data_IF_124195423388
#
_entry.id   IF_124195423388
#
_cell.length_a   1.000
_cell.length_b   1.000
_cell.length_c   1.000
_cell.angle_alpha   90.00
_cell.angle_beta   90.00
_cell.angle_gamma   90.00
#
_symmetry.space_group_name_H-M   'P 1'
#
loop_
_entity.id
_entity.type
_entity.pdbx_description
1 polymer ?
#
# COMPACT_ATOMS: atom_id res chain seq x y z
N UNK A 1 7.73 2.93 -35.74
CA UNK A 1 8.76 3.72 -34.82
C UNK A 1 7.73 4.79 -33.98
N UNK A 2 7.59 4.42 -32.63
CA UNK A 2 6.82 4.80 -31.32
C UNK A 2 7.41 5.89 -31.26
N UNK A 3 6.44 7.12 -31.31
CA UNK A 3 7.06 8.97 -30.97
C UNK A 3 6.35 9.07 -29.33
N UNK A 4 7.40 8.35 -28.46
CA UNK A 4 6.89 8.93 -27.06
C UNK A 4 6.63 10.46 -27.15
N UNK A 5 5.82 11.06 -26.44
CA UNK A 5 5.65 12.27 -26.36
C UNK A 5 5.68 12.84 -25.10
N UNK A 6 6.84 13.34 -24.40
CA UNK A 6 7.22 13.69 -23.22
C UNK A 6 6.45 15.25 -22.81
N UNK A 7 5.18 14.89 -21.92
CA UNK A 7 4.69 16.01 -21.71
C UNK A 7 5.58 16.40 -20.82
N UNK A 8 4.93 17.90 -21.01
CA UNK A 8 5.95 18.75 -19.61
C UNK A 8 5.08 18.62 -18.85
N UNK A 9 5.55 19.25 -17.23
CA UNK A 9 4.53 19.39 -16.22
C UNK A 9 3.91 20.30 -16.03
N UNK A 10 3.93 21.42 -16.93
CA UNK A 10 3.32 22.78 -17.32
C UNK A 10 1.39 22.18 -17.69
N UNK A 11 1.24 20.86 -18.19
CA UNK A 11 0.39 20.58 -18.85
C UNK A 11 -0.51 19.51 -17.51
N UNK A 12 -0.18 19.60 -16.33
CA UNK A 12 -1.06 19.10 -15.93
C UNK A 12 -2.15 19.64 -14.68
N UNK A 13 -2.09 21.15 -15.41
CA UNK A 13 -3.24 22.19 -14.78
C UNK A 13 -3.69 22.40 -15.47
N UNK A 14 -5.04 21.97 -15.68
CA UNK A 14 -6.39 22.68 -16.31
C UNK A 14 -7.17 21.70 -17.02
N UNK A 15 -7.91 20.47 -16.63
CA UNK A 15 -9.24 19.67 -17.19
C UNK A 15 -10.15 19.36 -15.95
N UNK A 16 -10.51 20.01 -14.94
CA UNK A 16 -11.12 20.14 -14.13
C UNK A 16 -12.35 21.02 -13.85
N UNK A 17 -12.88 21.94 -15.28
CA UNK A 17 -13.35 23.00 -14.91
C UNK A 17 -15.21 22.33 -15.99
N UNK A 18 -15.85 21.53 -15.33
CA UNK A 18 -17.50 21.64 -14.96
C UNK A 18 -17.93 21.85 -16.32
N UNK A 19 -18.76 21.12 -16.68
CA UNK A 19 -20.08 20.88 -17.78
C UNK A 19 -21.15 20.33 -16.96
N UNK A 20 -22.00 21.34 -16.47
CA UNK A 20 -23.17 20.78 -16.01
C UNK A 20 -24.33 20.00 -17.29
N UNK A 21 -25.05 18.78 -17.04
CA UNK A 21 -25.98 18.78 -15.81
C UNK A 21 -26.80 17.41 -15.94
N UNK A 22 -26.53 16.66 -14.79
CA UNK A 22 -27.58 15.75 -14.24
C UNK A 22 -27.44 15.32 -12.68
N UNK A 23 -28.31 15.50 -12.20
CA UNK A 23 -28.47 15.59 -10.87
C UNK A 23 -29.30 14.08 -10.40
N UNK A 24 -28.49 13.26 -9.74
CA UNK A 24 -28.49 11.86 -9.29
C UNK A 24 -27.70 11.86 -7.88
N UNK A 25 -27.89 12.76 -6.90
CA UNK A 25 -27.46 11.82 -5.47
C UNK A 25 -25.63 11.52 -5.60
N UNK A 26 -24.69 12.42 -5.32
CA UNK A 26 -24.27 11.94 -4.42
C UNK A 26 -24.47 12.04 -3.51
N UNK A 27 -24.77 11.54 -2.86
CA UNK A 27 -25.00 11.04 -1.00
C UNK A 27 -23.46 11.37 -0.79
N UNK A 28 -23.23 12.67 0.04
CA UNK A 28 -21.58 13.16 0.67
C UNK A 28 -21.72 12.12 1.36
N UNK A 29 -20.71 11.26 0.88
CA UNK A 29 -20.09 9.93 1.52
C UNK A 29 -20.47 10.77 3.45
N UNK A 30 -21.69 10.52 4.23
CA UNK A 30 -21.35 11.21 5.60
C UNK A 30 -19.74 10.84 6.49
N UNK A 31 -19.14 11.92 6.57
CA UNK A 31 -18.02 11.44 6.90
C UNK A 31 -17.98 10.60 8.02
N UNK A 32 -17.51 9.56 7.89
CA UNK A 32 -17.53 8.24 8.33
C UNK A 32 -17.01 8.75 10.01
N UNK A 33 -17.81 7.95 10.85
CA UNK A 33 -17.59 8.80 12.30
C UNK A 33 -16.36 8.77 12.78
N UNK A 34 -15.63 10.03 12.99
CA UNK A 34 -14.24 10.24 13.74
C UNK A 34 -14.37 8.82 14.84
N UNK A 35 -14.05 8.13 14.68
CA UNK A 35 -14.13 7.15 15.89
C UNK A 35 -12.72 5.67 15.32
N UNK A 36 -12.69 6.10 14.23
CA UNK A 36 -11.42 6.10 13.70
C UNK A 36 -10.23 6.92 13.44
N UNK A 37 -9.95 7.72 14.48
CA UNK A 37 -9.02 8.96 14.61
C UNK A 37 -7.83 7.65 15.19
N UNK A 38 -7.07 7.39 13.73
CA UNK A 38 -6.34 6.58 13.89
C UNK A 38 -5.06 7.50 14.62
N UNK A 39 -4.68 7.27 15.88
CA UNK A 39 -3.32 7.69 16.50
C UNK A 39 -2.59 6.99 16.04
N UNK A 40 -2.22 8.07 15.49
CA UNK A 40 -0.82 7.92 14.51
C UNK A 40 0.47 7.62 14.99
N UNK A 41 0.43 5.89 15.81
CA UNK A 41 1.35 5.42 16.92
C UNK A 41 2.41 5.21 15.76
N UNK A 42 3.57 5.75 15.82
CA UNK A 42 4.50 5.24 15.22
C UNK A 42 5.18 3.87 15.04
N UNK A 43 4.67 2.98 14.67
CA UNK A 43 4.86 1.40 14.75
C UNK A 43 6.38 1.41 14.22
N UNK A 44 7.16 0.52 15.04
CA UNK A 44 8.83 0.09 14.60
C UNK A 44 8.03 -0.75 13.16
N UNK A 45 9.55 -0.57 12.77
CA UNK A 45 9.52 -1.42 11.43
C UNK A 45 8.64 -3.54 11.79
N UNK A 46 10.11 -3.82 12.77
CA UNK A 46 9.39 -4.88 13.14
C UNK A 46 7.87 -5.58 13.64
N UNK A 47 7.27 -4.12 14.26
CA UNK A 47 5.64 -4.40 15.08
C UNK A 47 5.00 -4.56 13.73
N UNK A 48 5.06 -3.34 12.78
CA UNK A 48 4.50 -3.11 11.06
C UNK A 48 4.29 -4.30 10.75
N UNK A 49 5.71 -5.18 10.63
CA UNK A 49 5.81 -6.29 9.63
C UNK A 49 4.85 -7.78 10.28
N UNK A 50 5.06 -7.50 11.67
CA UNK A 50 4.21 -9.15 12.55
C UNK A 50 2.45 -8.87 12.31
N UNK A 51 1.94 -7.19 12.30
CA UNK A 51 0.71 -7.18 12.40
C UNK A 51 0.07 -7.66 10.81
N UNK A 52 1.02 -6.88 9.65
CA UNK A 52 0.99 -7.26 8.37
C UNK A 52 0.69 -8.96 8.08
N UNK A 53 2.07 -9.55 8.73
CA UNK A 53 1.99 -11.34 9.21
C UNK A 53 0.30 -11.86 9.54
N UNK A 54 0.13 -11.26 10.41
CA UNK A 54 -0.89 -11.64 11.20
C UNK A 54 -2.59 -11.52 10.02
N UNK A 55 -2.57 -10.08 9.79
CA UNK A 55 -3.32 -9.86 8.55
C UNK A 55 -3.77 -10.45 7.24
N UNK A 56 -2.40 -10.91 6.76
CA UNK A 56 -2.57 -11.62 5.55
C UNK A 56 -2.48 -13.09 5.56
N UNK A 57 -2.20 -13.63 6.74
CA UNK A 57 -2.55 -14.69 7.76
C UNK A 57 -4.35 -14.92 7.90
N UNK A 58 -4.80 -14.08 8.51
CA UNK A 58 -6.06 -13.56 8.65
C UNK A 58 -7.45 -14.00 7.19
N UNK A 59 -6.90 -13.26 6.51
CA UNK A 59 -7.44 -12.89 4.90
C UNK A 59 -7.41 -14.27 4.19
N UNK A 60 -6.07 -14.99 4.13
CA UNK A 60 -5.98 -16.74 3.77
C UNK A 60 -6.71 -17.39 4.27
N UNK A 61 -7.13 -17.28 5.53
CA UNK A 61 -8.20 -18.56 5.84
C UNK A 61 -9.57 -18.00 5.99
N UNK A 62 -9.69 -16.64 5.61
CA UNK A 62 -11.44 -16.34 5.37
C UNK A 62 -12.06 -17.22 4.30
N UNK A 63 -13.31 -17.89 5.03
CA UNK A 63 -13.93 -18.98 4.37
C UNK A 63 -14.47 -18.09 2.55
N UNK A 64 -15.03 -17.07 2.75
CA UNK A 64 -15.69 -15.76 1.40
C UNK A 64 -14.26 -15.79 0.41
N UNK A 65 -12.92 -15.90 1.46
CA UNK A 65 -11.64 -15.80 0.51
C UNK A 65 -11.62 -17.31 -0.72
N UNK A 66 -11.59 -16.39 -1.83
CA UNK A 66 -11.78 -16.77 -3.48
C UNK A 66 -10.02 -17.90 -3.57
N UNK A 67 -10.02 -18.73 -4.17
CA UNK A 67 -8.43 -19.69 -4.83
C UNK A 67 -8.10 -18.50 -5.45
N UNK A 68 -7.91 -17.25 -5.92
CA UNK A 68 -7.10 -16.71 -6.09
C UNK A 68 -6.63 -15.36 -5.56
N UNK A 69 -7.34 -15.17 -4.71
CA UNK A 69 -7.27 -14.12 -3.21
C UNK A 69 -5.89 -14.93 -2.42
N UNK A 70 -6.27 -16.46 -2.27
CA UNK A 70 -5.40 -16.90 -1.26
C UNK A 70 -4.33 -17.01 -1.79
N UNK A 71 -4.13 -17.25 -3.13
CA UNK A 71 -2.67 -17.33 -4.13
C UNK A 71 -2.11 -15.84 -4.00
N UNK A 72 -2.61 -15.01 -3.98
CA UNK A 72 -2.02 -13.47 -4.45
C UNK A 72 -1.67 -13.18 -2.61
N UNK A 73 -2.69 -13.38 -1.50
CA UNK A 73 -2.20 -13.30 -0.53
C UNK A 73 -0.60 -14.41 -0.12
N UNK A 74 -0.32 -15.55 -0.41
CA UNK A 74 0.61 -15.39 -0.02
C UNK A 74 1.77 -15.51 -1.03
N UNK A 75 1.48 -14.77 -2.14
CA UNK A 75 2.83 -14.10 -2.96
C UNK A 75 3.08 -13.27 -2.29
N UNK A 76 2.48 -12.34 -1.71
CA UNK A 76 2.39 -11.03 -1.05
C UNK A 76 3.58 -11.28 -0.16
N UNK A 77 2.67 -12.41 0.65
CA UNK A 77 3.66 -12.61 2.28
C UNK A 77 4.90 -12.97 1.93
N UNK A 78 5.19 -13.68 0.73
CA UNK A 78 6.52 -14.55 0.21
C UNK A 78 7.66 -12.97 -0.34
N UNK A 79 6.60 -12.00 -1.04
CA UNK A 79 7.68 -11.12 -1.24
C UNK A 79 7.91 -10.03 -0.03
N UNK A 80 7.31 -9.79 0.91
CA UNK A 80 7.47 -9.12 1.91
C UNK A 80 8.68 -9.97 2.80
N UNK A 81 8.40 -11.28 2.81
CA UNK A 81 9.57 -11.76 3.90
C UNK A 81 10.92 -11.90 2.81
N UNK A 82 10.58 -12.24 1.59
CA UNK A 82 11.90 -11.68 0.86
C UNK A 82 12.67 -10.50 1.14
N UNK A 83 12.02 -9.06 0.92
CA UNK A 83 12.42 -8.24 1.14
C UNK A 83 13.45 -7.39 2.45
N UNK A 84 12.74 -8.05 3.22
CA UNK A 84 12.66 -7.91 4.96
C UNK A 84 14.41 -8.54 5.35
N UNK A 85 14.51 -10.13 4.62
CA UNK A 85 16.07 -10.36 4.71
C UNK A 85 16.88 -9.76 3.80
N UNK A 86 16.14 -9.30 2.49
CA UNK A 86 17.26 -9.04 1.83
C UNK A 86 17.58 -7.28 2.31
N UNK A 87 16.79 -6.71 2.99
CA UNK A 87 17.08 -5.59 4.32
C UNK A 87 18.16 -5.33 5.30
N UNK A 88 17.70 -6.74 5.82
CA UNK A 88 18.51 -7.21 6.88
C UNK A 88 20.11 -7.74 6.30
N UNK A 89 19.99 -8.25 5.40
CA UNK A 89 21.49 -8.80 4.93
C UNK A 89 22.46 -7.38 4.68
N UNK A 90 21.79 -6.45 3.91
CA UNK A 90 22.40 -5.06 3.57
C UNK A 90 22.68 -4.48 4.69
N UNK A 91 22.14 -4.58 5.81
CA UNK A 91 21.95 -4.35 7.11
C UNK A 91 23.73 -4.72 7.61
N UNK A 92 23.56 -5.95 7.66
CA UNK A 92 24.54 -6.78 8.27
C UNK A 92 25.60 -6.54 7.69
N UNK A 93 25.93 -6.69 6.19
CA UNK A 93 26.83 -6.30 5.08
C UNK A 93 27.81 -4.71 6.11
N UNK A 94 26.75 -4.08 5.73
CA UNK A 94 27.20 -2.35 6.02
C UNK A 94 27.88 -2.78 7.68
N UNK A 95 27.26 -2.95 8.42
CA UNK A 95 27.32 -3.03 9.92
C UNK A 95 28.87 -3.56 10.17
N UNK A 96 29.44 -4.60 9.40
CA UNK A 96 30.75 -5.53 9.22
C UNK A 96 32.43 -4.39 9.22
N UNK A 97 31.70 -3.86 7.99
CA UNK A 97 32.70 -2.58 7.35
C UNK A 97 32.88 -1.36 8.27
N UNK A 98 31.57 -0.78 9.07
CA UNK A 98 31.60 0.19 9.84
C UNK A 98 31.76 0.04 11.31
N UNK A 99 32.41 -1.71 11.24
CA UNK A 99 32.94 -1.49 12.64
C UNK A 99 34.46 -1.89 12.81
N UNK A 100 34.92 0.05 13.38
CA UNK A 100 35.74 0.29 13.74
C UNK A 100 36.48 -0.37 15.61
#
# INVERSE_FOLDING_TARGET
>A
MECCEVLSDDDIVSSATCGSEETRNFEECPASDKKNLATHQKLSLGDALVHSEALLNYLEQEDESTPAEKIILRNLRSIIRRRVNEKQKRTSIISFFTKQ
#
